data_IF_155463433538
#
_entry.id   IF_155463433538
#
_cell.length_a   1.000
_cell.length_b   1.000
_cell.length_c   1.000
_cell.angle_alpha   90.00
_cell.angle_beta   90.00
_cell.angle_gamma   90.00
#
_symmetry.space_group_name_H-M   'P 1'
#
loop_
_entity.id
_entity.type
_entity.pdbx_description
1 polymer ?
#
# COMPACT_ATOMS: atom_id res chain seq x y z
N UNK A 1 -10.98 -17.70 -6.25
CA UNK A 1 -10.52 -18.50 -6.33
C UNK A 1 -9.58 -19.07 -6.64
N UNK A 2 -8.37 -20.26 -5.82
CA UNK A 2 -7.05 -20.71 -6.43
C UNK A 2 -7.29 -21.53 -7.79
N UNK A 3 -8.40 -22.17 -7.78
CA UNK A 3 -8.81 -22.91 -8.80
C UNK A 3 -8.80 -22.25 -10.35
N UNK A 4 -9.68 -21.37 -10.41
CA UNK A 4 -9.39 -20.16 -11.29
C UNK A 4 -8.16 -19.78 -11.85
N UNK A 5 -7.47 -19.32 -10.99
CA UNK A 5 -6.01 -18.92 -10.90
C UNK A 5 -5.58 -19.89 -11.82
N UNK A 6 -5.20 -21.09 -11.30
CA UNK A 6 -4.76 -22.08 -11.88
C UNK A 6 -4.76 -22.54 -13.42
N UNK A 7 -6.13 -22.89 -13.49
CA UNK A 7 -6.82 -22.59 -15.27
C UNK A 7 -6.60 -21.78 -15.88
N UNK A 8 -6.42 -20.24 -15.67
CA UNK A 8 -6.53 -19.25 -16.10
C UNK A 8 -4.53 -19.18 -16.86
N UNK A 9 -4.17 -19.26 -15.40
CA UNK A 9 -2.34 -19.36 -15.89
C UNK A 9 -1.97 -20.32 -17.06
N UNK A 10 -2.79 -21.77 -16.70
CA UNK A 10 -1.94 -22.61 -17.35
C UNK A 10 -2.74 -22.87 -18.69
N UNK A 11 -3.97 -22.11 -19.37
CA UNK A 11 -4.74 -22.38 -20.68
C UNK A 11 -4.13 -20.99 -20.96
N UNK A 12 -3.91 -19.96 -20.36
CA UNK A 12 -3.42 -18.46 -21.29
C UNK A 12 -1.30 -18.36 -21.61
N UNK A 13 -0.97 -19.22 -20.75
CA UNK A 13 0.73 -19.13 -20.69
C UNK A 13 0.76 -17.61 -20.18
N UNK A 14 0.03 -17.07 -19.54
CA UNK A 14 0.38 -15.74 -19.10
C UNK A 14 1.91 -15.58 -18.12
N UNK A 15 2.59 -14.85 -17.86
CA UNK A 15 4.12 -14.82 -17.35
C UNK A 15 3.77 -14.08 -16.13
N UNK A 16 2.65 -13.77 -15.60
CA UNK A 16 2.44 -13.51 -14.12
C UNK A 16 0.85 -12.82 -14.34
N UNK A 17 0.15 -12.83 -13.23
CA UNK A 17 -1.57 -12.82 -12.89
C UNK A 17 -1.93 -11.46 -11.92
N UNK A 18 -2.58 -10.72 -11.76
CA UNK A 18 -2.43 -9.61 -10.50
C UNK A 18 -3.88 -10.75 -9.93
N UNK A 19 -3.66 -11.18 -8.85
CA UNK A 19 -5.18 -11.62 -7.90
C UNK A 19 -5.32 -10.60 -7.03
N UNK A 20 -6.71 -10.81 -6.49
CA UNK A 20 -7.02 -10.16 -5.52
C UNK A 20 -7.27 -11.21 -4.28
N UNK A 21 -6.16 -10.96 -3.07
CA UNK A 21 -6.55 -11.69 -1.49
C UNK A 21 -6.82 -11.11 -0.79
N UNK A 22 -7.90 -9.95 -0.74
CA UNK A 22 -9.02 -8.98 0.11
C UNK A 22 -8.60 -8.16 -0.06
N UNK A 23 -8.03 -7.68 -1.05
CA UNK A 23 -7.47 -5.97 -1.20
C UNK A 23 -8.09 -5.37 -1.94
N UNK A 24 -8.47 -4.16 -2.07
CA UNK A 24 -9.24 -2.70 -2.89
C UNK A 24 -8.55 -1.57 -2.99
N UNK A 25 -8.78 -1.12 -4.41
CA UNK A 25 -8.28 0.05 -4.13
C UNK A 25 -8.71 1.27 -3.19
N UNK A 26 -7.75 2.09 -3.39
CA UNK A 26 -8.15 4.06 -2.51
C UNK A 26 -7.77 3.66 -1.50
N UNK A 27 -8.45 4.58 -0.69
CA UNK A 27 -7.82 5.28 0.78
C UNK A 27 -8.86 4.48 2.26
N UNK A 28 -10.03 4.28 1.14
CA UNK A 28 -11.11 3.75 2.06
C UNK A 28 -11.80 2.26 1.49
N UNK A 29 -10.38 1.25 1.86
CA UNK A 29 -10.48 -0.18 1.81
C UNK A 29 -11.70 -1.01 2.67
N UNK A 30 -12.25 -0.63 3.35
CA UNK A 30 -12.90 -1.53 4.48
C UNK A 30 -13.51 -0.35 4.87
N UNK A 31 -14.78 -0.39 5.32
CA UNK A 31 -15.90 0.11 5.83
C UNK A 31 -15.66 -0.34 7.69
N UNK A 32 -15.59 0.51 8.37
CA UNK A 32 -15.52 0.75 9.93
C UNK A 32 -16.14 -0.71 10.40
N UNK A 33 -17.39 -1.07 10.33
CA UNK A 33 -18.15 -2.66 10.30
C UNK A 33 -16.91 -3.52 9.73
N UNK A 34 -16.19 -3.78 9.15
CA UNK A 34 -15.26 -4.77 8.68
C UNK A 34 -14.13 -4.93 9.19
N UNK A 35 -13.54 -3.76 9.83
CA UNK A 35 -12.52 -3.95 10.96
C UNK A 35 -12.69 -3.94 12.84
N UNK A 36 -11.76 -4.30 12.98
CA UNK A 36 -11.64 -4.07 14.59
C UNK A 36 -10.98 -3.14 15.14
N UNK A 37 -11.00 -2.95 16.41
CA UNK A 37 -9.98 -1.42 16.75
C UNK A 37 -9.01 -1.76 17.72
N UNK A 38 -7.67 -1.48 17.92
CA UNK A 38 -6.72 -1.80 18.72
C UNK A 38 -6.49 -0.92 19.88
N UNK A 39 -5.55 -1.13 20.41
CA UNK A 39 -5.66 -0.36 21.80
C UNK A 39 -5.61 1.15 22.01
N UNK A 40 -5.55 1.65 20.34
CA UNK A 40 -5.04 3.44 20.55
C UNK A 40 -6.19 3.85 19.52
N UNK A 41 -7.51 2.73 19.12
CA UNK A 41 -8.35 2.64 18.66
C UNK A 41 -8.32 3.11 17.30
N UNK A 42 -7.26 2.65 16.47
CA UNK A 42 -6.79 2.60 15.66
C UNK A 42 -8.00 1.61 14.76
N UNK A 43 -8.69 1.58 13.90
CA UNK A 43 -9.26 0.68 13.09
C UNK A 43 -8.01 -0.43 12.22
N UNK A 44 -7.80 -1.46 12.16
CA UNK A 44 -7.39 -2.60 11.82
C UNK A 44 -8.55 -3.67 10.80
N UNK A 45 -8.15 -4.09 9.77
CA UNK A 45 -8.41 -4.19 8.93
C UNK A 45 -8.75 -6.12 8.98
N UNK A 46 -9.35 -6.79 8.11
CA UNK A 46 -9.29 -8.31 8.25
C UNK A 46 -8.01 -8.78 7.97
N UNK A 47 -7.22 -9.90 7.91
CA UNK A 47 -5.95 -10.67 7.62
C UNK A 47 -6.41 -10.43 5.97
N UNK A 48 -5.34 -10.48 5.20
CA UNK A 48 -5.24 -11.12 3.61
C UNK A 48 -5.51 -12.50 4.01
N UNK A 49 -6.01 -12.78 2.81
CA UNK A 49 -6.07 -14.38 2.54
C UNK A 49 -4.73 -15.08 2.01
N UNK A 50 -4.14 -15.29 2.75
CA UNK A 50 -2.81 -16.21 2.18
C UNK A 50 -3.29 -17.51 2.02
N UNK A 51 -3.86 -17.94 2.82
CA UNK A 51 -4.49 -19.39 1.75
C UNK A 51 -4.88 -19.41 0.11
N UNK A 52 -4.90 -18.64 -0.15
CA UNK A 52 -5.16 -18.44 -1.80
C UNK A 52 -3.99 -18.25 -2.16
N UNK A 53 -2.74 -17.59 -1.78
CA UNK A 53 -1.78 -17.54 -2.53
C UNK A 53 -0.58 -19.41 -1.95
N UNK A 54 -0.94 -19.63 -0.84
CA UNK A 54 -0.18 -20.89 -0.81
C UNK A 54 -0.94 -21.92 -1.68
N UNK A 55 -2.07 -22.06 -1.82
CA UNK A 55 -2.87 -22.86 -2.92
C UNK A 55 -2.40 -22.54 -4.02
N UNK A 56 -2.44 -21.63 -4.30
CA UNK A 56 -1.45 -21.22 -5.67
C UNK A 56 0.07 -21.00 -5.79
N UNK A 57 0.69 -21.13 -5.17
CA UNK A 57 1.69 -21.25 -5.20
C UNK A 57 2.23 -23.32 -4.84
N UNK A 58 1.33 -23.74 -4.51
CA UNK A 58 1.78 -25.10 -4.16
C UNK A 58 1.06 -25.55 -5.91
N UNK A 59 0.52 -25.30 -6.60
CA UNK A 59 0.19 -26.04 -7.89
C UNK A 59 0.49 -25.22 -8.92
N UNK A 60 1.26 -23.85 -8.54
CA UNK A 60 1.68 -23.35 -9.90
C UNK A 60 3.56 -22.54 -8.68
N UNK A 61 3.90 -23.60 -8.61
CA UNK A 61 5.36 -23.51 -8.29
C UNK A 61 6.33 -22.04 -8.87
N UNK A 62 6.82 -20.88 -8.15
CA UNK A 62 7.38 -20.26 -8.85
C UNK A 62 6.44 -19.08 -9.76
N UNK A 63 5.58 -18.97 -9.83
CA UNK A 63 4.56 -18.34 -10.90
C UNK A 63 3.94 -17.35 -10.07
N UNK A 64 4.62 -15.82 -11.15
CA UNK A 64 4.67 -14.10 -10.14
C UNK A 64 3.30 -13.97 -10.00
N UNK A 65 2.84 -13.53 -8.86
CA UNK A 65 1.61 -13.02 -8.53
C UNK A 65 1.84 -11.29 -8.19
N UNK A 66 1.17 -10.30 -8.78
CA UNK A 66 0.86 -9.14 -8.37
C UNK A 66 -0.42 -8.51 -7.81
N UNK A 67 -0.35 -7.82 -6.80
CA UNK A 67 -1.22 -7.33 -5.98
C UNK A 67 -1.66 -6.02 -6.59
N UNK A 68 -2.69 -5.63 -6.72
CA UNK A 68 -3.65 -4.10 -6.54
C UNK A 68 -3.90 -3.93 -5.45
N UNK A 69 -4.17 -2.36 -5.11
CA UNK A 69 -5.01 -1.97 -4.26
C UNK A 69 -4.26 -2.53 -2.78
N UNK A 70 -2.97 -2.16 -2.90
CA UNK A 70 -2.19 -2.60 -1.80
C UNK A 70 -2.00 -1.45 -0.88
N UNK A 71 -2.10 -0.35 -1.19
CA UNK A 71 -1.77 0.90 -0.60
C UNK A 71 -1.86 0.78 1.29
N UNK A 72 -1.04 1.07 2.33
CA UNK A 72 -0.85 0.98 3.53
C UNK A 72 -2.01 2.27 4.17
N UNK A 73 -1.53 3.27 3.89
CA UNK A 73 -2.88 4.10 3.74
C UNK A 73 -2.07 4.72 5.18
N UNK A 74 -1.05 5.04 5.14
CA UNK A 74 0.08 5.76 6.16
C UNK A 74 -0.56 6.80 7.17
N UNK A 75 -0.75 6.24 8.71
CA UNK A 75 -1.73 7.07 9.34
C UNK A 75 -1.54 8.36 10.17
N UNK A 76 0.21 8.60 10.17
CA UNK A 76 1.01 9.65 10.09
C UNK A 76 0.57 11.14 9.33
N UNK A 77 0.39 10.43 7.71
CA UNK A 77 -0.04 11.22 6.78
C UNK A 77 -1.20 11.43 6.61
N UNK A 78 -2.37 10.92 6.74
CA UNK A 78 -3.35 10.91 7.25
C UNK A 78 -4.00 11.93 8.38
N UNK A 79 -3.04 12.33 9.82
CA UNK A 79 -3.19 12.91 10.58
C UNK A 79 -2.50 14.19 10.02
N UNK A 80 -2.06 13.84 9.32
CA UNK A 80 -1.17 15.82 8.82
C UNK A 80 -2.56 16.27 7.90
N UNK A 81 -2.89 15.61 7.18
CA UNK A 81 -3.57 16.24 5.99
C UNK A 81 -4.66 16.87 6.90
N UNK A 82 -5.18 16.23 7.95
CA UNK A 82 -6.86 15.96 8.82
C UNK A 82 -6.04 17.16 10.10
N UNK A 83 -4.82 17.51 10.37
CA UNK A 83 -4.44 18.47 11.18
C UNK A 83 -4.43 20.05 10.52
N UNK A 84 -4.26 20.08 8.75
CA UNK A 84 -3.73 21.07 7.96
C UNK A 84 -5.31 21.20 6.97
N UNK A 85 -6.28 21.12 7.77
CA UNK A 85 -7.60 21.63 6.81
C UNK A 85 -8.28 20.49 6.03
N UNK A 86 -7.54 19.40 5.86
CA UNK A 86 -8.25 17.94 5.36
C UNK A 86 -9.10 17.11 6.00
N UNK A 87 -10.07 16.17 5.76
CA UNK A 87 -11.25 15.51 6.41
C UNK A 87 -11.08 13.90 5.72
N UNK A 88 -10.37 13.49 6.33
CA UNK A 88 -9.94 12.12 5.78
C UNK A 88 -10.54 10.65 7.11
N UNK A 89 -12.03 10.81 7.69
CA UNK A 89 -12.15 10.15 8.69
C UNK A 89 -11.32 8.63 8.31
N UNK A 90 -11.68 7.92 9.14
CA UNK A 90 -11.86 5.82 9.03
C UNK A 90 -10.54 5.81 7.61
N UNK A 91 -10.02 6.71 7.13
CA UNK A 91 -9.08 6.27 5.68
C UNK A 91 -7.77 4.98 6.27
N UNK A 92 -8.15 3.82 5.84
CA UNK A 92 -7.36 3.02 6.32
C UNK A 92 -6.78 1.84 4.95
N UNK A 93 -5.65 1.66 4.88
CA UNK A 93 -5.25 0.47 4.26
C UNK A 93 -4.85 -0.83 4.70
N UNK A 94 -3.68 -1.88 3.76
CA UNK A 94 -3.47 -2.74 4.25
C UNK A 94 -2.32 -2.85 4.97
N UNK A 95 -1.86 -3.44 6.11
CA UNK A 95 -0.92 -3.66 7.54
C UNK A 95 0.18 -3.96 6.73
N UNK A 96 1.38 -2.84 7.16
CA UNK A 96 2.61 -3.27 6.12
C UNK A 96 3.12 -4.02 6.59
N UNK A 97 3.27 -5.09 7.45
CA UNK A 97 3.62 -6.40 7.85
C UNK A 97 3.06 -7.65 7.29
N UNK A 98 1.55 -7.23 6.47
CA UNK A 98 1.03 -7.94 5.56
C UNK A 98 1.15 -8.17 4.30
N UNK A 99 1.43 -7.27 3.93
CA UNK A 99 2.85 -6.91 2.72
C UNK A 99 4.06 -6.95 2.48
N UNK A 100 4.07 -7.25 3.67
CA UNK A 100 5.91 -7.61 3.83
C UNK A 100 5.53 -9.53 3.62
N UNK A 101 4.87 -10.32 4.39
CA UNK A 101 4.80 -11.61 4.39
C UNK A 101 4.12 -11.84 3.01
N UNK A 102 3.18 -11.26 2.35
CA UNK A 102 3.03 -11.45 1.05
C UNK A 102 4.48 -11.01 0.03
N UNK A 103 5.18 -10.05 0.15
CA UNK A 103 6.63 -10.25 -0.65
C UNK A 103 7.39 -11.49 -0.38
N UNK A 104 7.82 -11.99 0.40
CA UNK A 104 8.32 -13.19 1.00
C UNK A 104 7.55 -14.61 0.78
N UNK A 105 6.54 -14.26 -0.40
CA UNK A 105 5.16 -15.54 -1.36
C UNK A 105 5.73 -15.20 -2.57
N UNK A 106 4.72 -15.39 -2.87
CA UNK A 106 4.97 -15.92 -4.48
C UNK A 106 3.91 -14.44 -5.37
N UNK A 107 4.22 -13.03 -4.43
CA UNK A 107 4.40 -11.87 -4.63
C UNK A 107 5.27 -11.35 -5.33
N UNK A 108 5.59 -10.74 -6.72
CA UNK A 108 6.75 -10.24 -7.28
C UNK A 108 6.31 -8.88 -6.95
N UNK A 109 5.24 -8.42 -7.49
CA UNK A 109 4.70 -6.76 -7.29
C UNK A 109 3.85 -6.49 -6.79
N UNK A 110 4.21 -5.37 -6.38
CA UNK A 110 3.01 -4.64 -5.08
C UNK A 110 2.83 -3.18 -5.80
N UNK A 111 1.60 -2.83 -6.15
CA UNK A 111 0.63 -1.74 -6.84
C UNK A 111 0.68 -0.96 -5.59
N UNK A 112 1.63 0.61 -5.50
CA UNK A 112 1.06 1.25 -4.26
C UNK A 112 0.28 2.90 -5.07
N UNK A 113 -0.62 3.71 -4.84
CA UNK A 113 -0.75 4.73 -5.30
C UNK A 113 -1.12 5.52 -4.31
N UNK A 114 -2.00 5.14 -3.53
CA UNK A 114 -2.57 6.33 -2.42
C UNK A 114 -1.71 6.89 -0.97
N UNK A 115 -0.54 5.89 -0.61
CA UNK A 115 0.14 6.26 -0.07
C UNK A 115 1.31 7.11 -0.90
N UNK A 116 1.45 7.75 -2.06
CA UNK A 116 1.95 8.42 -2.73
C UNK A 116 1.46 9.87 -2.72
N UNK A 117 -0.04 9.68 -2.99
CA UNK A 117 -0.46 10.99 -2.95
C UNK A 117 -1.23 11.51 -1.11
N UNK A 118 -1.29 10.62 -0.31
CA UNK A 118 -1.34 10.94 0.77
C UNK A 118 0.24 11.89 1.37
N UNK A 119 1.52 11.33 1.05
CA UNK A 119 2.65 11.84 1.31
C UNK A 119 2.75 12.93 0.88
N UNK A 120 2.85 13.56 -0.36
CA UNK A 120 2.67 14.64 -1.70
C UNK A 120 1.66 15.61 -0.55
N UNK A 121 0.31 15.14 -0.38
CA UNK A 121 -0.92 16.02 -0.01
C UNK A 121 -0.77 16.75 1.34
N UNK A 122 0.07 15.40 2.28
CA UNK A 122 0.30 16.22 3.66
C UNK A 122 1.51 17.18 3.48
N UNK A 123 2.36 17.18 2.82
CA UNK A 123 3.40 17.71 3.20
C UNK A 123 2.83 19.39 2.18
N UNK A 124 2.08 19.20 0.94
CA UNK A 124 1.25 20.78 0.69
C UNK A 124 0.70 21.03 1.49
N UNK A 125 -0.29 20.31 2.09
CA UNK A 125 -1.23 20.99 3.15
C UNK A 125 -0.28 21.70 4.22
N UNK A 126 0.63 21.34 4.57
CA UNK A 126 1.39 21.27 5.91
C UNK A 126 2.06 23.05 5.46
N UNK A 127 2.39 22.98 4.13
CA UNK A 127 3.22 24.71 3.40
C UNK A 127 2.46 25.59 3.88
N UNK A 128 0.90 25.52 3.45
CA UNK A 128 0.16 26.42 2.93
C UNK A 128 0.07 26.54 4.12
N UNK A 129 -0.42 25.93 5.26
CA UNK A 129 -0.93 26.34 6.67
C UNK A 129 -0.24 27.00 7.35
N UNK A 130 1.49 26.02 7.56
CA UNK A 130 2.47 26.84 8.19
C UNK A 130 2.98 28.28 7.45
N UNK A 131 2.85 28.66 6.09
CA UNK A 131 3.44 29.67 5.67
C UNK A 131 2.59 29.88 4.49
N UNK A 132 1.51 30.71 4.55
CA UNK A 132 0.40 30.81 4.21
C UNK A 132 0.40 31.87 3.30
N UNK A 133 1.65 32.72 3.18
CA UNK A 133 2.20 33.86 1.84
C UNK A 133 2.92 32.91 1.15
N UNK A 134 3.10 31.71 0.91
CA UNK A 134 3.64 30.82 -0.14
C UNK A 134 3.21 30.79 -1.30
N UNK A 135 3.75 30.83 -2.45
CA UNK A 135 2.69 30.84 -3.95
C UNK A 135 4.00 29.94 -5.15
N UNK A 136 5.45 29.77 -4.34
CA UNK A 136 6.19 29.11 -5.38
C UNK A 136 6.08 27.51 -5.50
N UNK A 137 5.83 27.08 -6.57
CA UNK A 137 5.64 25.66 -6.63
C UNK A 137 6.55 24.81 -6.04
N UNK A 138 7.68 25.67 -6.46
CA UNK A 138 9.34 24.69 -6.01
C UNK A 138 8.77 25.01 -4.11
N UNK A 139 8.60 25.65 -3.44
CA UNK A 139 8.46 25.14 -2.36
C UNK A 139 7.44 24.64 -1.16
N UNK A 140 6.58 24.73 -2.52
CA UNK A 140 6.09 23.51 -1.72
C UNK A 140 5.39 22.04 -2.45
N UNK A 141 6.61 22.28 -3.66
CA UNK A 141 6.44 20.47 -4.36
C UNK A 141 8.05 19.83 -3.66
N UNK A 142 8.57 20.63 -3.40
CA UNK A 142 9.97 20.12 -3.22
C UNK A 142 9.76 19.56 -1.78
N UNK A 143 9.42 19.98 -0.61
CA UNK A 143 8.93 19.26 0.28
C UNK A 143 7.85 17.97 0.66
N UNK A 144 6.98 18.27 -0.75
CA UNK A 144 6.16 17.07 -1.23
C UNK A 144 6.84 16.04 -1.75
N UNK A 145 8.00 16.13 -2.44
CA UNK A 145 8.86 15.57 -3.46
C UNK A 145 9.79 14.35 -2.25
N UNK A 146 10.19 15.60 -1.48
CA UNK A 146 11.05 14.54 -0.16
C UNK A 146 10.43 13.89 0.52
N UNK A 147 8.79 14.20 0.91
CA UNK A 147 8.43 13.37 1.60
C UNK A 147 7.82 12.29 1.13
N UNK A 148 7.44 11.90 -0.30
CA UNK A 148 7.19 10.72 -1.47
C UNK A 148 8.64 10.40 -1.26
N UNK A 149 9.70 10.84 -1.17
CA UNK A 149 11.24 10.09 -1.50
C UNK A 149 11.31 8.99 0.48
N UNK A 150 11.15 9.24 0.78
CA UNK A 150 11.04 8.70 2.30
C UNK A 150 10.34 7.54 2.27
N UNK A 151 8.77 7.98 1.71
CA UNK A 151 7.63 6.99 1.96
C UNK A 151 8.25 5.72 1.07
N UNK A 152 9.14 6.03 -0.18
CA UNK A 152 9.42 5.13 -1.19
C UNK A 152 10.74 4.34 -0.78
N UNK A 153 11.49 5.06 0.19
CA UNK A 153 12.71 4.73 0.64
C UNK A 153 12.28 3.43 2.02
N UNK A 154 11.11 4.16 2.54
CA UNK A 154 10.66 3.17 4.06
C UNK A 154 9.73 1.69 3.38
N UNK A 155 9.04 1.77 1.76
CA UNK A 155 8.30 0.43 1.63
C UNK A 155 9.93 -0.29 1.11
N UNK A 156 10.78 0.52 -0.07
CA UNK A 156 11.70 -0.15 -0.65
C UNK A 156 12.44 -1.21 0.64
N UNK A 157 12.90 -0.74 2.06
CA UNK A 157 13.38 -1.40 2.95
C UNK A 157 12.44 -2.04 4.03
N UNK A 158 11.36 -1.56 4.37
CA UNK A 158 10.33 -2.55 5.08
C UNK A 158 9.32 -3.58 4.91
N UNK A 159 8.92 -2.96 3.35
CA UNK A 159 7.69 -3.77 2.61
C UNK A 159 8.30 -4.93 1.87
N UNK A 160 9.12 -4.39 0.60
CA UNK A 160 9.34 -4.88 -0.38
C UNK A 160 10.84 -5.77 0.23
N UNK A 161 11.87 -5.30 0.74
CA UNK A 161 13.07 -5.81 1.28
C UNK A 161 13.68 -6.23 0.15
N UNK A 162 13.63 -4.91 -1.06
CA UNK A 162 14.42 -5.42 -2.14
C UNK A 162 15.74 -3.96 -2.23
N UNK A 163 16.24 -3.84 -1.31
CA UNK A 163 17.21 -3.07 -0.85
C UNK A 163 18.68 -3.88 -0.62
N UNK A 164 19.43 -3.65 -1.40
CA UNK A 164 20.60 -4.11 -1.90
C UNK A 164 20.47 -5.48 -2.70
N UNK A 165 19.56 -5.00 -3.34
CA UNK A 165 19.16 -6.69 -4.55
C UNK A 165 20.32 -6.51 -5.51
N UNK A 166 20.69 -5.51 -6.23
CA UNK A 166 21.85 -5.47 -6.95
C UNK A 166 23.22 -5.55 -6.80
N UNK A 167 23.58 -6.21 -4.99
CA UNK A 167 24.80 -6.36 -4.58
C UNK A 167 25.10 -7.73 -4.40
N UNK A 168 23.46 -8.54 -4.75
CA UNK A 168 23.73 -9.99 -4.96
C UNK A 168 23.98 -10.54 -6.02
#
# INVERSE_FOLDING_TARGET
NPEEVIDFATRTGCDSLAISIGTSHGAYKFTPEQCTRNAEGILVPPPLAFEVLDAVMEKLPGFPIVLHGSSSVPQEEVAIINKYGGKLPDAIGIPEEQLRKAAKSAVCKINIDSDSRLAMTAAIRQVFAEKPGEFDPRKYLGPARDNMKKMYQHKIVNVLGSDGALEK
#
